data_IF_918479329385
#
_entry.id   IF_918479329385
#
_cell.length_a   1.000
_cell.length_b   1.000
_cell.length_c   1.000
_cell.angle_alpha   90.00
_cell.angle_beta   90.00
_cell.angle_gamma   90.00
#
_symmetry.space_group_name_H-M   'P 1'
#
loop_
_entity.id
_entity.type
_entity.pdbx_description
1 polymer ?
#
# COMPACT_ATOMS: atom_id res chain seq x y z
N UNK A 1 5.00 15.62 17.56
CA UNK A 1 4.72 14.39 17.54
C UNK A 1 3.59 14.08 16.14
N UNK A 2 4.62 14.21 14.94
CA UNK A 2 3.89 14.47 13.55
C UNK A 2 3.74 13.13 13.08
N UNK A 3 2.52 12.09 13.30
CA UNK A 3 2.75 11.08 11.93
C UNK A 3 1.18 10.54 11.16
N UNK A 4 0.96 12.16 11.05
CA UNK A 4 -0.40 11.84 10.33
C UNK A 4 0.76 12.05 8.73
N UNK A 5 0.60 10.42 8.73
CA UNK A 5 1.01 9.99 7.80
C UNK A 5 0.06 10.08 6.33
N UNK A 6 0.13 11.50 5.47
CA UNK A 6 -1.04 11.39 4.91
C UNK A 6 -0.97 10.78 3.48
N UNK A 7 -1.95 9.70 3.04
CA UNK A 7 -2.09 8.48 2.52
C UNK A 7 -1.47 9.29 0.89
N UNK A 8 -1.97 10.75 0.96
CA UNK A 8 -1.65 11.36 -0.47
C UNK A 8 -0.44 11.71 -0.30
N UNK A 9 0.32 12.42 0.48
CA UNK A 9 1.68 12.35 0.48
C UNK A 9 2.96 11.60 0.22
N UNK A 10 2.35 10.44 0.76
CA UNK A 10 2.89 8.90 0.74
C UNK A 10 2.86 8.26 -0.20
N UNK A 11 2.00 8.74 -0.95
CA UNK A 11 1.10 7.94 -2.41
C UNK A 11 2.47 8.63 -3.09
N UNK A 12 2.42 9.95 -3.51
CA UNK A 12 3.12 10.75 -4.28
C UNK A 12 4.64 10.51 -3.80
N UNK A 13 5.61 10.49 -2.83
CA UNK A 13 7.00 10.15 -2.82
C UNK A 13 6.72 9.05 -3.64
N UNK A 14 6.17 7.95 -3.40
CA UNK A 14 6.50 6.29 -4.17
C UNK A 14 6.38 6.43 -5.19
N UNK A 15 5.34 7.31 -6.09
CA UNK A 15 5.25 7.24 -6.69
C UNK A 15 6.47 8.04 -8.06
N UNK A 16 7.00 8.52 -7.59
CA UNK A 16 7.99 9.21 -8.22
C UNK A 16 9.29 8.90 -7.64
N UNK A 17 9.59 7.75 -6.96
CA UNK A 17 10.39 7.00 -6.68
C UNK A 17 11.16 6.17 -7.76
N UNK A 18 12.15 6.74 -8.84
CA UNK A 18 11.95 5.79 -9.52
C UNK A 18 13.23 4.39 -9.08
N UNK A 19 13.65 4.55 -8.28
CA UNK A 19 14.37 3.14 -7.71
C UNK A 19 13.48 1.76 -6.94
N UNK A 20 12.04 2.49 -7.18
CA UNK A 20 10.91 1.47 -7.00
C UNK A 20 10.67 1.12 -8.09
N UNK A 21 10.76 -0.34 -8.73
CA UNK A 21 10.21 -0.76 -9.66
C UNK A 21 8.64 -1.18 -9.54
N UNK A 22 8.03 -1.09 -10.96
CA UNK A 22 6.45 -1.42 -11.09
C UNK A 22 6.45 -2.96 -10.40
N UNK A 23 7.33 -3.98 -10.64
CA UNK A 23 7.17 -4.88 -9.73
C UNK A 23 7.11 -5.26 -8.34
N UNK A 24 7.86 -4.29 -7.83
CA UNK A 24 7.92 -4.29 -6.34
C UNK A 24 6.40 -3.36 -5.67
N UNK A 25 5.94 -2.87 -6.55
CA UNK A 25 4.58 -1.95 -5.65
C UNK A 25 3.64 -3.45 -6.61
N UNK A 26 3.47 -4.03 -7.52
CA UNK A 26 2.55 -5.63 -7.85
C UNK A 26 2.67 -6.36 -6.47
N UNK A 27 3.88 -6.86 -6.40
CA UNK A 27 4.70 -7.72 -5.31
C UNK A 27 4.17 -7.70 -3.70
N UNK A 28 4.33 -6.38 -3.65
CA UNK A 28 4.22 -5.46 -2.04
C UNK A 28 2.31 -5.27 -1.99
N UNK A 29 2.12 -4.58 -2.78
CA UNK A 29 0.27 -4.87 -2.91
C UNK A 29 -0.32 -6.42 -2.86
N UNK A 30 0.18 -7.50 -3.58
CA UNK A 30 0.23 -8.92 -3.35
C UNK A 30 -0.16 -9.62 -2.22
N UNK A 31 1.42 -9.73 -1.43
CA UNK A 31 1.36 -9.51 -0.52
C UNK A 31 0.86 -9.44 0.92
N UNK A 32 0.50 -8.25 0.61
CA UNK A 32 -0.29 -7.18 1.65
C UNK A 32 -2.47 -7.73 1.48
N UNK A 33 -2.86 -7.90 0.26
CA UNK A 33 -3.76 -8.59 0.40
C UNK A 33 -4.00 -9.90 0.74
N UNK A 34 -2.77 -10.83 0.43
CA UNK A 34 -2.75 -12.30 1.01
C UNK A 34 -2.66 -12.12 2.79
N UNK A 35 -2.15 -11.31 3.43
CA UNK A 35 -2.04 -11.01 4.47
C UNK A 35 -3.05 -10.56 5.45
N UNK A 36 -3.85 -9.98 4.87
CA UNK A 36 -5.31 -9.28 5.00
C UNK A 36 -6.40 -10.41 4.76
N UNK A 37 -6.16 -11.54 3.67
CA UNK A 37 -7.17 -12.42 3.88
C UNK A 37 -7.02 -12.98 4.29
N UNK A 38 -5.72 -13.73 5.14
CA UNK A 38 -5.50 -14.94 6.29
C UNK A 38 -6.37 -14.08 7.11
N UNK A 39 -6.15 -12.85 7.61
CA UNK A 39 -6.43 -11.89 9.07
C UNK A 39 -7.74 -12.44 9.37
N UNK A 40 -8.68 -11.90 7.95
CA UNK A 40 -9.91 -12.08 8.04
C UNK A 40 -10.63 -13.49 8.01
N UNK A 41 -9.71 -14.30 7.26
CA UNK A 41 -10.34 -15.66 7.35
C UNK A 41 -10.35 -15.92 8.84
N UNK A 42 -9.44 -15.87 10.13
CA UNK A 42 -8.71 -15.96 11.04
C UNK A 42 -10.48 -15.57 11.98
N UNK A 43 -11.00 -14.78 11.31
CA UNK A 43 -11.85 -13.92 11.82
C UNK A 43 -10.97 -12.81 12.99
N UNK A 44 -9.84 -12.96 12.91
CA UNK A 44 -8.83 -11.47 13.65
C UNK A 44 -8.93 -10.23 12.88
N UNK A 45 -9.17 -8.80 14.18
CA UNK A 45 -9.20 -7.65 13.81
C UNK A 45 -8.06 -7.55 12.79
N UNK A 46 -8.61 -6.89 11.32
CA UNK A 46 -7.42 -6.53 10.49
C UNK A 46 -6.89 -5.05 10.99
N UNK A 47 -5.54 -5.20 11.02
CA UNK A 47 -4.81 -3.83 11.71
C UNK A 47 -4.66 -2.38 10.96
N UNK A 48 -5.32 -1.80 11.22
CA UNK A 48 -5.72 -0.23 10.50
C UNK A 48 -4.56 0.02 9.25
N UNK A 49 -2.89 -0.13 10.00
CA UNK A 49 -2.29 0.30 9.04
C UNK A 49 -1.73 -0.41 7.83
N UNK A 50 -2.05 -1.63 7.82
CA UNK A 50 -2.74 -2.68 7.00
C UNK A 50 -3.61 -2.25 5.31
N UNK A 51 -4.42 -2.02 5.98
CA UNK A 51 -4.99 -1.31 5.14
C UNK A 51 -4.83 0.32 4.90
N UNK A 52 -4.44 0.77 5.42
CA UNK A 52 -3.02 2.21 5.38
C UNK A 52 -2.72 2.32 4.07
N UNK A 53 -1.76 1.17 4.27
CA UNK A 53 -0.47 0.67 3.01
C UNK A 53 -1.08 0.07 2.26
N UNK A 54 -2.34 -0.61 2.11
CA UNK A 54 -2.88 -1.36 0.55
C UNK A 54 -3.36 -0.03 -0.11
N UNK A 55 -4.14 1.44 0.56
CA UNK A 55 -4.80 2.65 -0.07
C UNK A 55 -3.43 3.27 -0.57
N UNK A 56 -2.23 3.37 0.18
CA UNK A 56 -1.07 3.99 -0.34
C UNK A 56 -0.48 3.55 -1.51
N UNK A 57 0.07 2.02 -1.79
CA UNK A 57 0.18 1.75 -2.59
C UNK A 57 -0.39 1.00 -3.74
N UNK A 58 -1.59 1.08 -3.55
CA UNK A 58 -2.94 1.68 -4.91
C UNK A 58 -2.52 2.70 -5.22
N UNK A 59 -2.79 3.53 -4.80
CA UNK A 59 -2.09 5.28 -5.40
C UNK A 59 -1.36 5.57 -5.98
N UNK A 60 -0.65 5.19 -5.33
CA UNK A 60 0.75 5.32 -5.89
C UNK A 60 1.24 5.03 -7.59
N UNK A 61 0.93 3.24 -7.18
CA UNK A 61 0.70 2.56 -8.42
C UNK A 61 0.07 3.23 -9.59
N UNK A 62 -1.45 3.78 -9.37
CA UNK A 62 -2.40 4.37 -10.26
C UNK A 62 -1.64 5.89 -10.57
N UNK A 63 -0.72 6.25 -9.90
CA UNK A 63 -0.31 7.63 -10.08
C UNK A 63 0.91 7.90 -11.36
N UNK A 64 1.58 6.00 -11.53
CA UNK A 64 2.60 5.78 -12.30
C UNK A 64 1.51 5.54 -13.66
N UNK A 65 0.58 5.79 -13.22
CA UNK A 65 -0.28 5.45 -15.40
C UNK A 65 -0.21 4.24 -15.76
N UNK A 66 -0.62 3.15 -14.61
CA UNK A 66 -0.35 1.66 -14.70
C UNK A 66 -1.98 1.24 -14.47
N UNK A 67 -3.07 1.73 -14.79
CA UNK A 67 -4.49 1.58 -14.92
C UNK A 67 -4.94 -0.17 -14.76
#
# INVERSE_FOLDING_TARGET
MTTRIDIEATSDRLAADERISDYEFWRSLKNLNNEIFEIANSNEPIPFEMVRWRAILKQARSKRGRV
#
